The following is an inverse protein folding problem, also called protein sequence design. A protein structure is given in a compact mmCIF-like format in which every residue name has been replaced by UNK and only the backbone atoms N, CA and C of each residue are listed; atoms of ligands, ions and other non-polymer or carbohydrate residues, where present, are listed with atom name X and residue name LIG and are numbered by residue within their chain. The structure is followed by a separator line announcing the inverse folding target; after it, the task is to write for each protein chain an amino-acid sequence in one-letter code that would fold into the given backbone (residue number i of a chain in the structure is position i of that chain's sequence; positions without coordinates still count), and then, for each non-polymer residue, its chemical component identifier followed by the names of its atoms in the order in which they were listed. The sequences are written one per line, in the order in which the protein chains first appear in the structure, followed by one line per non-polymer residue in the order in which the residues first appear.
data_IF_281592928793
#
_entry.id   IF_281592928793
#
_cell.length_a   1.000
_cell.length_b   1.000
_cell.length_c   1.000
_cell.angle_alpha   90.00
_cell.angle_beta   90.00
_cell.angle_gamma   90.00
#
_symmetry.space_group_name_H-M   'P 1'
#
loop_
_entity.id
_entity.type
_entity.pdbx_description
1 polymer ?
#
# COMPACT_ATOMS: atom_id res chain seq x y z
N UNK A 1 -15.92 20.51 14.74
CA UNK A 1 -16.27 19.44 14.68
C UNK A 1 -16.59 18.79 13.67
N UNK A 2 -15.35 18.23 13.23
CA UNK A 2 -14.81 18.00 11.29
C UNK A 2 -15.62 16.43 11.34
N UNK A 3 -16.95 16.47 10.54
CA UNK A 3 -17.19 15.13 10.19
C UNK A 3 -16.48 14.68 9.06
N UNK A 4 -15.80 14.04 9.24
CA UNK A 4 -14.39 13.37 8.08
C UNK A 4 -15.09 11.36 8.72
N UNK A 5 -15.62 11.47 8.30
CA UNK A 5 -16.16 9.66 8.82
C UNK A 5 -17.31 8.86 7.81
N UNK A 6 -16.21 8.28 7.01
CA UNK A 6 -16.94 6.92 6.41
C UNK A 6 -17.08 7.35 4.82
N UNK A 7 -16.12 7.50 4.16
CA UNK A 7 -15.74 7.39 2.40
C UNK A 7 -15.16 6.00 2.27
N UNK A 8 -14.37 5.69 2.67
CA UNK A 8 -13.14 4.55 2.19
C UNK A 8 -13.50 3.28 2.82
N UNK A 9 -15.17 2.67 3.55
CA UNK A 9 -15.54 1.21 3.38
C UNK A 9 -16.65 1.21 2.63
N UNK A 10 -16.24 0.37 1.49
CA UNK A 10 -17.09 -0.25 0.64
C UNK A 10 -18.42 -0.93 1.62
N UNK A 11 -19.07 -0.92 0.93
CA UNK A 11 -20.79 -1.04 1.98
C UNK A 11 -20.83 -2.71 1.78
N UNK A 12 -21.63 -2.86 2.76
CA UNK A 12 -21.96 -4.51 3.05
C UNK A 12 -23.10 -4.29 1.49
N UNK A 13 -22.65 -5.61 0.90
CA UNK A 13 -23.41 -5.93 -0.23
C UNK A 13 -22.64 -5.32 -1.65
N UNK A 14 -21.60 -4.86 -1.49
CA UNK A 14 -21.00 -4.03 -2.72
C UNK A 14 -19.28 -5.28 -2.66
N UNK A 15 -19.67 -5.31 -4.34
CA UNK A 15 -18.21 -5.73 -4.88
C UNK A 15 -16.88 -4.77 -4.64
N UNK A 16 -15.85 -4.95 -3.71
CA UNK A 16 -15.46 -4.38 -3.25
C UNK A 16 -14.17 -4.54 -4.59
N UNK A 17 -14.19 -3.71 -5.70
CA UNK A 17 -12.66 -3.84 -6.51
C UNK A 17 -11.68 -3.11 -5.85
N UNK A 18 -10.76 -3.58 -6.50
CA UNK A 18 -9.33 -2.90 -6.01
C UNK A 18 -9.27 -1.30 -6.24
N UNK A 19 -9.85 -0.71 -7.48
CA UNK A 19 -10.28 0.62 -7.94
C UNK A 19 -10.87 1.47 -7.21
N UNK A 20 -11.74 0.65 -6.14
CA UNK A 20 -12.14 1.30 -5.09
C UNK A 20 -12.00 1.74 -3.79
N UNK A 21 -10.49 1.12 -3.64
CA UNK A 21 -9.76 1.12 -2.40
C UNK A 21 -9.63 2.27 -1.90
N UNK A 22 -8.65 2.51 -0.51
CA UNK A 22 -8.24 3.20 -0.31
C UNK A 22 -6.71 3.14 -0.30
N UNK A 23 -6.02 4.99 -0.92
CA UNK A 23 -4.48 4.41 -1.07
C UNK A 23 -3.82 4.10 0.18
N UNK A 24 -3.83 4.04 1.02
CA UNK A 24 -3.58 3.50 2.21
C UNK A 24 -3.17 1.60 2.47
N UNK A 25 -4.27 1.32 1.63
CA UNK A 25 -5.24 0.02 1.80
C UNK A 25 -3.89 -0.68 0.51
N UNK A 26 -3.99 0.13 -0.38
CA UNK A 26 -3.29 -0.18 -1.92
C UNK A 26 -1.62 0.06 -1.29
N UNK A 27 -1.43 0.87 -0.21
CA UNK A 27 0.36 0.45 -0.28
C UNK A 27 0.92 -0.41 0.91
N UNK A 28 -0.46 -0.77 1.58
CA UNK A 28 -0.17 -2.28 2.64
C UNK A 28 0.25 -3.14 1.57
N UNK A 29 -0.88 -3.30 0.90
CA UNK A 29 -0.53 -4.35 -0.45
C UNK A 29 0.57 -4.42 -0.97
N UNK A 30 1.20 -3.57 -1.33
CA UNK A 30 2.32 -3.17 -1.74
C UNK A 30 3.75 -3.16 -0.65
N UNK A 31 3.40 -3.16 0.04
CA UNK A 31 4.10 -3.13 1.26
C UNK A 31 4.29 -4.58 1.85
N UNK A 32 3.67 -5.47 1.35
CA UNK A 32 3.40 -6.85 1.45
C UNK A 32 4.18 -7.92 0.45
N UNK A 33 4.17 -7.39 -0.98
CA UNK A 33 4.73 -7.39 -2.14
C UNK A 33 6.16 -7.33 -2.04
N UNK A 34 6.33 -6.25 -1.64
CA UNK A 34 7.93 -6.13 -1.23
C UNK A 34 8.55 -6.91 -0.20
N UNK A 35 8.21 -7.07 0.85
CA UNK A 35 8.64 -7.51 2.12
C UNK A 35 8.66 -9.22 2.05
N UNK A 36 7.74 -9.76 1.22
CA UNK A 36 7.25 -11.13 1.26
C UNK A 36 7.79 -11.53 0.11
N UNK A 37 8.61 -10.93 -0.95
CA UNK A 37 9.15 -11.26 -2.34
C UNK A 37 7.41 -11.84 -2.93
N UNK A 38 6.71 -10.97 -3.14
CA UNK A 38 5.53 -12.16 -3.97
C UNK A 38 5.40 -11.28 -5.65
N UNK A 39 5.92 -11.82 -6.82
CA UNK A 39 6.44 -11.75 -7.66
C UNK A 39 4.72 -11.51 -8.28
N UNK A 40 4.05 -11.78 -8.07
CA UNK A 40 2.49 -11.76 -8.83
C UNK A 40 1.15 -10.87 -7.99
N UNK A 41 0.74 -9.95 -8.81
CA UNK A 41 -0.67 -9.62 -8.19
C UNK A 41 -1.90 -10.72 -8.10
N UNK A 42 -1.43 -12.09 -8.96
CA UNK A 42 -2.32 -13.08 -8.67
C UNK A 42 -1.95 -13.40 -7.15
N UNK A 43 -0.77 -13.96 -7.21
CA UNK A 43 0.14 -14.43 -5.95
C UNK A 43 -0.74 -13.60 -4.56
N UNK A 44 -0.32 -12.69 -4.83
CA UNK A 44 -0.66 -11.57 -3.71
C UNK A 44 -2.19 -11.95 -3.17
N UNK A 45 -3.14 -12.16 -4.36
CA UNK A 45 -4.80 -12.36 -4.32
C UNK A 45 -5.26 -13.29 -3.65
N UNK A 46 -4.39 -14.91 -4.00
CA UNK A 46 -4.28 -15.75 -3.61
C UNK A 46 -4.29 -15.48 -1.61
N UNK A 47 -2.87 -15.45 -1.81
CA UNK A 47 -2.82 -14.97 0.05
C UNK A 47 -3.31 -14.17 0.48
N UNK A 48 -4.13 -12.85 0.05
CA UNK A 48 -5.10 -12.35 0.73
C UNK A 48 -6.94 -12.91 1.48
N UNK A 49 -6.45 -13.81 0.33
CA UNK A 49 -8.15 -15.09 0.05
C UNK A 49 -7.91 -15.85 1.41
N UNK A 50 -6.40 -16.44 1.25
CA UNK A 50 -6.36 -17.62 2.95
C UNK A 50 -5.86 -16.98 3.82
N UNK A 51 -4.99 -16.04 4.04
CA UNK A 51 -3.85 -15.68 4.91
C UNK A 51 -5.04 -14.38 5.77
N UNK A 52 -5.87 -14.73 6.55
CA UNK A 52 -6.38 -13.83 7.43
C UNK A 52 -5.56 -12.57 8.17
N UNK A 53 -3.82 -12.87 8.42
CA UNK A 53 -3.38 -12.10 9.26
C UNK A 53 -2.75 -10.76 7.86
N UNK A 54 -2.39 -11.58 6.59
CA UNK A 54 -2.17 -10.62 5.62
C UNK A 54 -3.57 -9.83 5.33
N UNK A 55 -5.03 -10.12 5.42
CA UNK A 55 -5.97 -9.62 5.19
C UNK A 55 -6.17 -8.41 6.28
N UNK A 56 -5.72 -8.77 7.38
CA UNK A 56 -6.01 -7.90 8.43
C UNK A 56 -5.03 -6.78 8.44
N UNK A 57 -3.59 -6.97 7.95
CA UNK A 57 -2.99 -6.43 7.96
C UNK A 57 -3.40 -5.13 7.22
N UNK A 58 -3.86 -5.35 5.41
CA UNK A 58 -4.10 -4.79 4.35
C UNK A 58 -5.57 -3.95 4.97
N UNK A 59 -5.84 -4.01 5.94
CA UNK A 59 -7.36 -3.55 6.76
C UNK A 59 -8.60 -3.91 5.57
N UNK A 60 -8.52 -5.25 4.95
CA UNK A 60 -10.00 -5.68 4.67
C UNK A 60 -10.90 -6.96 5.59
N UNK A 61 -11.85 -6.75 5.47
CA UNK A 61 -13.05 -6.87 6.44
C UNK A 61 -12.44 -8.72 6.09
N UNK A 62 -12.93 -9.79 7.07
CA UNK A 62 -12.80 -10.68 7.07
C UNK A 62 -13.53 -11.87 5.91
N UNK A 63 -15.05 -10.90 5.66
CA UNK A 63 -15.76 -11.85 4.20
C UNK A 63 -15.64 -10.81 3.33
N UNK A 64 -15.23 -10.09 3.31
CA UNK A 64 -14.64 -8.94 1.68
C UNK A 64 -14.30 -9.98 0.69
N UNK A 65 -15.50 -9.92 -0.36
CA UNK A 65 -15.08 -10.22 -1.44
C UNK A 65 -13.33 -9.75 -2.30
N UNK A 66 -12.77 -10.91 -2.83
CA UNK A 66 -11.47 -10.19 -3.24
C UNK A 66 -11.41 -10.20 -4.58
N UNK A 67 -11.53 -8.89 -5.18
CA UNK A 67 -11.82 -8.68 -6.69
C UNK A 67 -10.47 -9.36 -7.35
N UNK A 68 -10.46 -9.81 -8.37
CA UNK A 68 -9.57 -10.04 -9.38
C UNK A 68 -8.24 -9.30 -9.55
N UNK A 69 -7.40 -9.91 -9.62
CA UNK A 69 -5.51 -9.50 -9.91
C UNK A 69 -5.77 -8.09 -10.95
N UNK A 70 -6.74 -8.58 -12.20
CA UNK A 70 -6.64 -7.48 -13.29
C UNK A 70 -6.72 -6.14 -12.90
N UNK A 71 -7.79 -5.61 -11.61
CA UNK A 71 -7.75 -4.57 -11.16
C UNK A 71 -6.41 -3.62 -10.62
N UNK A 72 -5.69 -4.67 -9.99
CA UNK A 72 -4.79 -4.19 -9.31
C UNK A 72 -3.67 -3.11 -9.98
N UNK A 73 -3.81 -3.88 -11.20
CA UNK A 73 -2.05 -3.65 -12.09
C UNK A 73 -2.66 -2.37 -13.39
N UNK A 74 -4.11 -2.22 -13.25
CA UNK A 74 -4.73 -1.35 -14.16
C UNK A 74 -4.63 0.24 -13.50
N UNK A 75 -4.40 0.39 -11.98
CA UNK A 75 -4.96 1.73 -11.72
C UNK A 75 -3.28 1.61 -11.24
N UNK A 76 -1.65 2.08 -11.39
CA UNK A 76 -1.05 2.27 -10.88
C UNK A 76 -0.79 3.64 -10.20
N UNK A 77 -1.54 4.68 -11.00
CA UNK A 77 -1.38 6.73 -10.15
C UNK A 77 -2.12 6.68 -8.85
N UNK A 78 -2.87 5.92 -9.02
CA UNK A 78 -3.72 5.77 -7.59
C UNK A 78 -3.26 4.56 -6.32
N UNK A 79 -2.29 3.79 -6.93
CA UNK A 79 -1.90 2.84 -6.10
C UNK A 79 -0.54 4.05 -5.15
N UNK A 80 0.29 4.77 -6.31
CA UNK A 80 0.99 5.66 -5.93
C UNK A 80 0.70 7.12 -5.88
N UNK A 81 -0.52 7.33 -5.32
CA UNK A 81 -1.65 8.51 -4.79
C UNK A 81 -0.07 9.10 -4.46
N UNK A 82 0.64 10.30 -4.65
CA UNK A 82 1.84 10.37 -4.03
C UNK A 82 2.10 11.15 -2.89
N UNK A 83 0.78 11.65 -1.90
CA UNK A 83 0.59 12.23 -0.85
C UNK A 83 0.99 10.92 0.42
N UNK A 84 0.46 9.85 0.06
CA UNK A 84 0.11 8.93 1.45
C UNK A 84 1.70 7.87 0.96
N UNK A 85 2.17 7.79 -0.04
CA UNK A 85 3.35 7.31 0.07
C UNK A 85 4.49 7.63 0.33
N UNK A 86 4.50 8.94 -0.34
CA UNK A 86 5.53 9.94 0.32
C UNK A 86 5.65 10.27 2.19
N UNK A 87 4.50 10.72 2.64
CA UNK A 87 3.95 10.74 3.55
C UNK A 87 5.15 9.67 4.70
N UNK A 88 4.56 8.37 4.32
CA UNK A 88 5.22 7.15 4.84
C UNK A 88 6.40 6.69 4.62
N UNK A 89 7.17 7.20 3.18
CA UNK A 89 8.55 6.97 3.11
C UNK A 89 9.11 7.82 4.22
N UNK A 90 9.22 9.65 4.44
CA UNK A 90 9.12 10.74 4.97
C UNK A 90 9.17 10.30 6.68
N UNK A 91 8.43 9.73 7.20
CA UNK A 91 7.65 9.13 8.15
C UNK A 91 8.96 7.98 8.55
N UNK A 92 9.04 7.42 7.86
CA UNK A 92 10.40 5.82 7.97
C UNK A 92 11.89 6.59 7.84
N UNK A 93 11.77 7.41 7.12
CA UNK A 93 13.60 7.87 6.96
C UNK A 93 13.27 9.00 7.88
N UNK A 94 12.93 9.22 8.77
CA UNK A 94 12.48 10.00 10.00
C UNK A 94 13.24 9.44 11.32
N UNK A 95 12.84 8.04 11.03
CA UNK A 95 13.04 7.34 12.37
C UNK A 95 14.54 7.63 12.68
N UNK A 96 15.30 7.44 14.29
CA UNK A 96 16.03 7.82 14.43
C UNK A 96 17.44 6.51 14.01
N UNK A 97 16.81 5.60 14.21
CA UNK A 97 17.86 4.11 13.65
C UNK A 97 17.84 3.79 12.26
N UNK A 98 16.73 4.70 11.46
CA UNK A 98 16.98 4.60 10.26
C UNK A 98 18.23 5.78 9.69
N UNK A 99 17.60 7.10 10.34
CA UNK A 99 18.33 8.28 10.11
C UNK A 99 20.00 8.15 10.67
N UNK A 100 20.31 6.86 11.46
CA UNK A 100 21.98 6.61 11.50
C UNK A 100 22.68 5.90 10.80
N UNK A 101 21.68 5.10 9.53
CA UNK A 101 22.02 4.33 9.18
C UNK A 101 21.69 5.22 7.43
N UNK A 102 21.49 5.91 7.36
CA UNK A 102 21.43 7.04 5.92
C UNK A 102 23.19 7.93 6.14
N UNK A 103 23.54 7.85 5.01
CA UNK A 103 25.07 8.77 4.46
C UNK A 103 24.57 10.49 4.67
N UNK A 104 25.02 11.00 4.99
CA UNK A 104 24.91 12.30 4.40
C UNK A 104 25.37 13.17 3.26
N UNK A 105 26.19 11.99 2.31
CA UNK A 105 26.81 12.25 1.29
C UNK A 105 25.51 11.93 0.64
N UNK A 106 25.34 12.74 -0.94
CA UNK A 106 24.32 12.63 -1.50
C UNK A 106 24.55 11.35 -2.31
N UNK A 107 23.87 10.33 -2.50
CA UNK A 107 23.56 9.07 -3.54
C UNK A 107 22.67 9.30 -4.54
N UNK A 108 23.32 9.20 -5.55
CA UNK A 108 22.39 9.47 -6.84
C UNK A 108 22.43 7.76 -7.64
N UNK A 109 21.12 7.80 -7.86
CA UNK A 109 20.90 6.07 -8.35
C UNK A 109 20.22 6.78 -9.77
N UNK A 110 20.94 6.27 -10.71
CA UNK A 110 20.30 6.89 -12.34
C UNK A 110 19.92 7.96 -12.74
N UNK A 111 20.95 9.29 -11.98
CA UNK A 111 21.01 10.48 -12.32
C UNK A 111 19.60 11.90 -11.51
N UNK A 112 19.01 10.83 -11.00
CA UNK A 112 18.11 11.78 -9.68
C UNK A 112 18.90 12.01 -8.47
N UNK A 113 19.10 12.95 -8.15
CA UNK A 113 19.63 13.45 -6.65
C UNK A 113 18.41 13.35 -5.99
N UNK A 114 18.73 12.31 -5.15
CA UNK A 114 17.68 11.75 -3.90
C UNK A 114 17.83 13.13 -2.49
N UNK A 115 17.32 14.26 -2.15
CA UNK A 115 18.07 14.51 -1.18
C UNK A 115 17.36 14.04 -0.05
N UNK A 116 18.67 13.44 0.71
CA UNK A 116 18.37 12.83 1.65
C UNK A 116 18.47 13.95 3.64
#
# INVERSE_FOLDING_TARGET
MSSAGRSDQCRPGWRCTWAGLAPEKLLRALLLQALYSVRSERQLMKQLDYNLLLRWFVGLSMDAPISDASTFSKNPDRRLDGDVAQRLLAAVVAQPRIKALMSDEHFSVDGTLIQA
#
